data_IF_879050306840
#
_entry.id   IF_879050306840
#
_cell.length_a   1.000
_cell.length_b   1.000
_cell.length_c   1.000
_cell.angle_alpha   90.00
_cell.angle_beta   90.00
_cell.angle_gamma   90.00
#
_symmetry.space_group_name_H-M   'P 1'
#
loop_
_entity.id
_entity.type
_entity.pdbx_description
1 polymer ?
#
# COMPACT_ATOMS: atom_id res chain seq x y z
N UNK A 1 26.65 -4.96 13.26
CA UNK A 1 26.03 -4.86 11.28
C UNK A 1 25.39 -4.40 10.66
N UNK A 2 23.99 -3.87 11.32
CA UNK A 2 22.99 -3.32 10.84
C UNK A 2 23.20 -1.52 11.52
N UNK A 3 24.03 -1.32 12.21
CA UNK A 3 24.46 0.00 11.98
C UNK A 3 25.10 0.35 11.28
N UNK A 4 26.29 -0.08 10.87
CA UNK A 4 27.04 0.20 9.75
C UNK A 4 25.97 0.52 8.64
N UNK A 5 25.40 -0.99 8.30
CA UNK A 5 24.67 -0.11 7.07
C UNK A 5 23.85 0.77 6.62
N UNK A 6 22.99 1.09 7.77
CA UNK A 6 22.42 2.20 8.20
C UNK A 6 23.09 3.81 8.04
N UNK A 7 24.20 3.43 8.71
CA UNK A 7 25.28 4.87 8.64
C UNK A 7 25.13 5.16 7.20
N UNK A 8 25.82 3.81 6.64
CA UNK A 8 26.03 4.15 5.05
C UNK A 8 25.19 4.89 4.07
N UNK A 9 23.92 4.20 4.30
CA UNK A 9 22.47 4.59 3.36
C UNK A 9 22.21 6.10 3.97
N UNK A 10 22.28 6.18 4.90
CA UNK A 10 22.62 8.19 5.24
C UNK A 10 23.25 8.86 5.08
N UNK A 11 24.74 8.48 4.69
CA UNK A 11 25.73 9.23 3.93
C UNK A 11 25.44 9.11 2.63
N UNK A 12 24.88 8.47 1.81
CA UNK A 12 24.23 8.19 0.56
C UNK A 12 23.24 9.29 0.37
N UNK A 13 22.30 9.52 1.63
CA UNK A 13 20.84 10.40 1.37
C UNK A 13 21.50 11.59 1.72
N UNK A 14 22.39 12.17 2.01
CA UNK A 14 22.93 13.17 2.82
C UNK A 14 23.78 14.11 1.74
N UNK A 15 23.26 14.85 0.75
CA UNK A 15 23.38 15.84 -0.23
C UNK A 15 24.38 16.72 0.42
N UNK A 16 25.54 17.04 -0.24
CA UNK A 16 26.56 17.90 -0.19
C UNK A 16 27.64 17.54 1.04
N UNK A 17 28.07 16.41 1.27
CA UNK A 17 28.93 15.53 1.92
C UNK A 17 29.83 14.88 0.54
N UNK A 18 30.71 15.61 -0.22
CA UNK A 18 31.47 14.93 -0.97
C UNK A 18 32.27 13.63 -0.24
N UNK A 19 31.77 12.94 0.17
CA UNK A 19 32.84 11.67 -0.07
C UNK A 19 33.49 10.84 -1.26
N UNK A 20 34.29 11.11 -1.04
CA UNK A 20 35.17 10.65 -2.52
C UNK A 20 35.19 9.07 -2.08
N UNK A 21 34.19 8.41 -1.34
CA UNK A 21 34.56 6.93 -1.36
C UNK A 21 33.68 5.62 -1.30
N UNK A 22 32.39 6.49 -1.85
CA UNK A 22 31.00 5.84 -1.66
C UNK A 22 30.75 5.18 -2.81
N UNK A 23 30.79 3.59 -2.63
CA UNK A 23 30.81 2.98 -4.24
C UNK A 23 29.31 3.46 -4.62
N UNK A 24 29.08 3.83 -5.97
CA UNK A 24 27.59 3.72 -6.41
C UNK A 24 26.69 2.21 -6.27
N UNK A 25 25.99 2.49 -5.03
CA UNK A 25 25.44 1.68 -4.54
C UNK A 25 23.49 1.86 -5.12
N UNK A 26 23.37 0.38 -5.73
CA UNK A 26 21.47 0.75 -6.25
C UNK A 26 21.32 -0.45 -5.15
N UNK A 27 20.08 0.37 -4.48
CA UNK A 27 19.21 -0.09 -3.56
C UNK A 27 18.08 -0.33 -4.06
N UNK A 28 17.21 -1.80 -4.17
CA UNK A 28 16.16 -2.03 -4.45
C UNK A 28 15.62 -2.90 -3.35
N UNK A 29 14.84 -2.20 -3.09
CA UNK A 29 13.60 -2.72 -1.72
C UNK A 29 12.96 -3.37 -2.37
N UNK A 30 11.94 -4.68 -1.04
CA UNK A 30 10.56 -4.50 -1.76
C UNK A 30 9.28 -4.43 -0.38
N UNK A 31 8.35 -4.79 -0.61
CA UNK A 31 7.26 -5.11 0.52
C UNK A 31 7.63 -6.21 0.93
N UNK A 32 6.92 -6.04 2.27
CA UNK A 32 7.35 -7.67 2.87
C UNK A 32 6.10 -8.42 3.15
N UNK A 33 4.98 -7.64 3.20
CA UNK A 33 3.73 -8.26 3.15
C UNK A 33 2.93 -7.67 1.52
N UNK A 34 1.80 -8.44 1.90
CA UNK A 34 0.73 -7.73 0.67
C UNK A 34 -0.15 -7.05 1.47
N UNK A 35 0.04 -5.58 0.55
CA UNK A 35 -1.00 -4.81 1.03
C UNK A 35 -2.72 -4.70 -0.08
N UNK A 36 -3.49 -4.55 0.94
CA UNK A 36 -4.69 -4.49 0.07
C UNK A 36 -6.19 -3.54 0.78
N UNK A 37 -7.54 -4.06 0.67
CA UNK A 37 -8.77 -3.68 1.10
C UNK A 37 -9.39 -4.76 1.27
N UNK A 38 -10.29 -4.72 2.18
CA UNK A 38 -11.37 -5.45 2.06
C UNK A 38 -12.49 -4.95 1.76
N UNK A 39 -13.10 -5.94 0.97
CA UNK A 39 -14.13 -6.17 -0.09
C UNK A 39 -15.51 -6.52 0.77
N UNK A 40 -16.33 -6.47 0.13
CA UNK A 40 -18.07 -6.97 0.90
C UNK A 40 -17.76 -8.46 0.86
N UNK A 41 -18.04 -8.95 2.07
CA UNK A 41 -18.09 -10.38 2.74
C UNK A 41 -16.41 -10.64 3.67
N UNK A 42 -15.74 -9.66 3.96
CA UNK A 42 -14.59 -9.46 4.77
C UNK A 42 -13.18 -9.94 3.53
N UNK A 43 -13.90 -10.13 2.50
CA UNK A 43 -12.27 -10.66 1.83
C UNK A 43 -11.28 -9.80 1.50
N UNK A 44 -9.87 -10.54 2.02
CA UNK A 44 -8.99 -9.34 1.29
C UNK A 44 -8.97 -9.35 -0.70
N UNK A 45 -8.60 -8.26 -0.96
CA UNK A 45 -8.40 -8.36 -1.89
C UNK A 45 -7.18 -7.16 -2.00
N UNK A 46 -6.07 -8.00 -2.62
CA UNK A 46 -4.60 -7.70 -2.65
C UNK A 46 -4.76 -6.68 -4.01
N UNK A 47 -3.92 -5.27 -3.42
CA UNK A 47 -3.81 -4.32 -4.88
C UNK A 47 -2.08 -4.18 -4.81
N UNK A 48 -1.43 -4.80 -3.89
CA UNK A 48 0.40 -4.79 -4.00
C UNK A 48 0.43 -5.76 -3.47
N UNK A 49 1.03 -7.12 -3.94
CA UNK A 49 1.53 -8.55 -3.71
C UNK A 49 2.85 -8.14 -2.78
N UNK A 50 3.69 -8.95 -1.59
CA UNK A 50 4.43 -8.70 -1.28
C UNK A 50 5.69 -9.05 -2.13
N UNK A 51 6.67 -8.75 -1.82
CA UNK A 51 7.90 -8.76 -2.56
C UNK A 51 8.07 -7.84 -3.58
N UNK A 52 6.99 -7.19 -3.68
CA UNK A 52 6.93 -6.02 -4.98
C UNK A 52 8.47 -5.21 -4.61
N UNK A 53 8.66 -4.51 -5.52
CA UNK A 53 10.23 -3.34 -5.49
C UNK A 53 9.62 -2.27 -5.13
N UNK A 54 10.04 -1.49 -3.97
CA UNK A 54 9.37 -0.20 -3.93
C UNK A 54 10.49 0.69 -4.75
N UNK A 55 10.10 2.10 -4.92
CA UNK A 55 8.96 2.33 -5.16
C UNK A 55 7.72 1.73 -6.37
N UNK A 56 6.64 1.98 -5.61
CA UNK A 56 5.42 0.82 -6.35
C UNK A 56 4.12 1.72 -6.77
N UNK A 57 3.12 2.06 -7.20
CA UNK A 57 2.38 2.86 -8.06
C UNK A 57 1.14 1.56 -8.07
N UNK A 58 -0.18 1.26 -7.94
CA UNK A 58 -0.77 0.44 -8.42
C UNK A 58 -2.18 0.85 -8.28
N UNK A 59 -2.98 0.74 -9.78
CA UNK A 59 -4.51 1.52 -9.30
C UNK A 59 -5.40 0.45 -9.37
N UNK A 60 -6.59 0.26 -8.92
CA UNK A 60 -7.67 -1.03 -9.07
C UNK A 60 -9.12 0.01 -8.48
N UNK A 61 -9.86 -0.55 -9.87
CA UNK A 61 -11.24 0.13 -9.81
C UNK A 61 -11.90 -0.79 -9.15
N UNK A 62 -13.10 0.39 -8.10
CA UNK A 62 -14.13 -0.37 -7.25
C UNK A 62 -14.95 -0.22 -7.38
N UNK A 63 -16.28 -0.50 -7.03
CA UNK A 63 -17.41 -0.21 -7.28
C UNK A 63 -18.66 -0.22 -6.46
N UNK A 64 -19.45 0.67 -6.11
CA UNK A 64 -20.61 0.32 -4.75
C UNK A 64 -21.16 -0.81 -4.87
N UNK A 65 -21.28 -1.52 -3.89
CA UNK A 65 -21.88 -2.54 -3.54
C UNK A 65 -23.82 -2.35 -2.99
N UNK A 66 -24.13 -1.33 -2.72
CA UNK A 66 -25.21 -1.07 -2.17
C UNK A 66 -25.68 0.42 -3.09
N UNK A 67 -27.10 -0.02 -3.62
CA UNK A 67 -27.66 1.33 -4.33
C UNK A 67 -28.08 2.78 -3.65
N UNK A 68 -27.72 3.87 -3.80
CA UNK A 68 -27.52 5.42 -3.68
C UNK A 68 -26.69 5.19 -2.00
N UNK A 69 -25.22 4.36 -2.16
CA UNK A 69 -24.25 4.50 -1.10
C UNK A 69 -23.90 6.03 -1.20
N UNK A 70 -23.92 6.79 0.15
CA UNK A 70 -23.49 8.23 0.38
C UNK A 70 -21.97 8.38 0.91
N UNK A 71 -20.73 6.90 1.11
CA UNK A 71 -20.05 7.48 1.55
C UNK A 71 -20.01 5.24 1.46
N UNK A 72 -18.14 5.18 0.96
CA UNK A 72 -17.78 4.15 0.64
C UNK A 72 -16.37 3.87 1.51
N UNK A 73 -16.49 2.95 3.11
CA UNK A 73 -15.38 3.24 3.81
C UNK A 73 -14.53 2.02 3.27
N UNK A 74 -13.33 2.11 2.95
CA UNK A 74 -12.03 1.34 2.70
C UNK A 74 -10.93 1.55 3.57
N UNK A 75 -11.05 0.12 3.99
CA UNK A 75 -10.46 -0.82 4.81
C UNK A 75 -9.14 -1.21 4.55
N UNK A 76 -8.01 -0.60 4.88
CA UNK A 76 -6.54 -0.82 4.30
C UNK A 76 -5.97 -1.78 5.27
N UNK A 77 -5.41 -3.09 4.40
CA UNK A 77 -4.61 -4.46 5.44
C UNK A 77 -3.57 -4.84 4.94
N UNK A 78 -2.82 -5.10 5.64
CA UNK A 78 -1.42 -5.67 5.39
C UNK A 78 -1.89 -7.35 5.67
N UNK A 79 -1.41 -8.40 4.81
CA UNK A 79 -1.42 -9.60 5.39
C UNK A 79 -1.65 -10.54 4.08
N UNK A 80 -1.60 -12.25 4.63
CA UNK A 80 -1.39 -13.04 3.35
C UNK A 80 -2.90 -13.31 3.42
N UNK A 81 -3.37 -13.76 4.67
CA UNK A 81 -4.67 -14.40 4.85
C UNK A 81 -6.42 -13.88 3.64
N UNK A 82 -7.04 -14.97 3.71
CA UNK A 82 -7.53 -14.35 2.83
C UNK A 82 -9.06 -13.58 3.67
N UNK A 83 -9.20 -14.07 4.99
CA UNK A 83 -10.33 -13.33 5.64
C UNK A 83 -9.46 -11.24 5.78
N UNK A 84 -9.92 -10.22 5.57
CA UNK A 84 -9.26 -9.19 5.58
C UNK A 84 -9.47 -8.83 7.20
N UNK A 85 -10.48 -9.27 8.03
CA UNK A 85 -10.45 -9.05 9.28
C UNK A 85 -9.53 -9.82 10.31
N UNK A 86 -8.66 -11.13 9.26
CA UNK A 86 -7.64 -11.79 10.11
C UNK A 86 -6.35 -11.55 10.02
N UNK A 87 -6.32 -9.77 9.19
CA UNK A 87 -4.90 -9.35 8.73
C UNK A 87 -4.53 -7.98 9.56
N UNK A 88 -3.52 -7.56 9.50
CA UNK A 88 -3.19 -6.27 10.20
C UNK A 88 -4.45 -5.16 9.53
N UNK A 89 -4.45 -4.59 10.56
CA UNK A 89 -5.22 -3.21 9.48
C UNK A 89 -4.39 -1.98 9.94
N UNK A 90 -4.24 -1.44 8.71
CA UNK A 90 -3.52 -0.63 8.38
C UNK A 90 -4.02 1.38 8.81
N UNK A 91 -5.87 1.06 8.20
CA UNK A 91 -6.05 2.51 8.01
C UNK A 91 -7.64 2.34 7.81
N UNK A 92 -8.12 3.27 7.86
CA UNK A 92 -9.77 3.31 7.61
C UNK A 92 -10.00 4.53 6.84
N UNK A 93 -10.76 4.62 5.47
CA UNK A 93 -10.80 5.97 4.83
C UNK A 93 -12.50 6.02 4.26
N UNK A 94 -13.04 6.47 4.61
CA UNK A 94 -14.41 7.21 4.05
C UNK A 94 -14.39 8.06 2.69
N UNK A 95 -14.51 6.94 1.24
CA UNK A 95 -14.60 8.00 0.31
C UNK A 95 -16.28 8.38 0.22
N UNK A 96 -16.36 9.37 0.25
CA UNK A 96 -17.75 10.20 -0.22
C UNK A 96 -18.15 9.86 -2.01
N UNK A 97 -19.30 9.44 -1.91
CA UNK A 97 -19.83 8.80 -3.16
C UNK A 97 -21.20 9.57 -3.57
N UNK A 98 -20.93 10.33 -4.98
CA UNK A 98 -22.43 10.36 -4.95
C UNK A 98 -23.42 9.81 -5.19
N UNK A 99 -24.85 10.18 -4.58
CA UNK A 99 -25.99 8.64 -4.89
C UNK A 99 -26.02 8.40 -5.99
N UNK A 100 -25.53 6.92 -6.43
CA UNK A 100 -26.07 6.78 -7.92
C UNK A 100 -26.29 5.14 -7.70
N UNK A 101 -27.26 4.60 -8.67
CA UNK A 101 -27.24 2.84 -8.98
C UNK A 101 -26.12 2.15 -8.99
N UNK A 102 -26.07 1.00 -8.14
CA UNK A 102 -25.11 -0.10 -8.18
C UNK A 102 -24.05 0.43 -9.15
N UNK A 103 -22.73 -0.31 -9.07
CA UNK A 103 -22.27 -0.62 -9.93
C UNK A 103 -21.46 0.28 -10.99
N UNK A 104 -21.96 1.59 -10.87
CA UNK A 104 -20.94 2.79 -11.31
C UNK A 104 -19.55 2.65 -10.91
N UNK A 105 -18.32 2.53 -11.37
CA UNK A 105 -17.01 2.65 -11.13
C UNK A 105 -17.01 3.72 -10.40
N UNK A 106 -16.60 3.80 -9.73
CA UNK A 106 -15.98 5.38 -8.55
C UNK A 106 -14.65 6.34 -8.96
N UNK A 107 -15.29 7.29 -9.52
CA UNK A 107 -14.41 8.08 -10.37
C UNK A 107 -14.06 9.29 -9.26
#
# INVERSE_FOLDING_TARGET
AVAYGAAVQAALLSEGVNYKNVPNLVLQDVTPLSLGISRHGDIMSVVIPRNTSIPNKKTRTYTTVKDNQSSVPIKVYEGERMIASENNLLGLFDLPVRCAPRGLPLQ
#
